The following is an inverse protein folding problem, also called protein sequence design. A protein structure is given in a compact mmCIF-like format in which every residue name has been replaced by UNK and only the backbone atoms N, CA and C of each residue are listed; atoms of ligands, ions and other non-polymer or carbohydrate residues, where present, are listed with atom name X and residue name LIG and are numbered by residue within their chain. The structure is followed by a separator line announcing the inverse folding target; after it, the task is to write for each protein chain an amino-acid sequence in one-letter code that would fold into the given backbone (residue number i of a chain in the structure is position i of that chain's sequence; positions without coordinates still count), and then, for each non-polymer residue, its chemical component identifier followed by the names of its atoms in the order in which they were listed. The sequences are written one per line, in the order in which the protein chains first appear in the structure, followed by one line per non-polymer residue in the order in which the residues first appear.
data_IF_753754058303
#
_entry.id   IF_753754058303
#
_cell.length_a   1.000
_cell.length_b   1.000
_cell.length_c   1.000
_cell.angle_alpha   90.00
_cell.angle_beta   90.00
_cell.angle_gamma   90.00
#
_symmetry.space_group_name_H-M   'P 1'
#
loop_
_entity.id
_entity.type
_entity.pdbx_description
1 polymer ?
#
# COMPACT_ATOMS: atom_id res chain seq x y z
N UNK A 1 34.58 -10.85 -17.03
CA UNK A 1 33.02 -10.41 -16.95
C UNK A 1 32.69 -10.51 -15.69
N UNK A 2 32.74 -9.29 -15.02
CA UNK A 2 31.79 -9.19 -13.91
C UNK A 2 31.44 -8.21 -13.59
N UNK A 3 30.07 -7.33 -13.02
CA UNK A 3 29.47 -6.46 -12.82
C UNK A 3 28.68 -5.96 -13.22
N UNK A 4 27.25 -6.55 -12.69
CA UNK A 4 26.16 -5.94 -12.83
C UNK A 4 25.00 -6.66 -11.95
N UNK A 5 24.65 -6.99 -10.91
CA UNK A 5 23.68 -6.95 -9.96
C UNK A 5 22.43 -6.02 -9.99
N UNK A 6 22.47 -5.73 -10.90
CA UNK A 6 21.19 -5.01 -11.29
C UNK A 6 19.72 -5.38 -10.38
N UNK A 7 19.59 -4.32 -9.14
CA UNK A 7 18.25 -4.34 -8.61
C UNK A 7 16.82 -5.47 -8.81
N UNK A 8 17.01 -5.73 -8.66
CA UNK A 8 15.62 -7.40 -7.96
C UNK A 8 14.79 -6.78 -7.06
N UNK A 9 15.32 -5.14 -6.79
CA UNK A 9 14.36 -4.61 -5.83
C UNK A 9 12.69 -4.48 -6.00
N UNK A 10 12.90 -4.20 -7.24
CA UNK A 10 11.30 -3.74 -7.88
C UNK A 10 10.03 -4.80 -7.25
N UNK A 11 10.03 -6.06 -7.36
CA UNK A 11 9.48 -6.68 -7.24
C UNK A 11 8.74 -6.96 -5.55
N UNK A 12 9.91 -7.07 -5.02
CA UNK A 12 9.56 -7.27 -3.24
C UNK A 12 9.32 -6.39 -2.78
N UNK A 13 9.39 -4.79 -3.02
CA UNK A 13 9.24 -3.76 -2.88
C UNK A 13 7.68 -3.74 -2.71
N UNK A 14 6.89 -3.22 -4.12
CA UNK A 14 5.76 -3.52 -4.88
C UNK A 14 4.80 -4.67 -4.20
N UNK A 15 5.68 -6.23 -4.16
CA UNK A 15 4.63 -7.05 -3.07
C UNK A 15 4.30 -6.26 -1.75
N UNK A 16 5.23 -6.00 -1.14
CA UNK A 16 5.50 -5.63 -0.10
C UNK A 16 4.58 -4.21 0.49
N UNK A 17 4.49 -3.54 -0.50
CA UNK A 17 3.20 -2.07 -0.58
C UNK A 17 1.46 -2.79 -0.85
N UNK A 18 1.65 -3.87 -1.60
CA UNK A 18 0.14 -4.11 -2.34
C UNK A 18 -0.47 -5.22 -0.80
N UNK A 19 0.54 -5.91 0.08
CA UNK A 19 0.53 -6.43 1.16
C UNK A 19 -0.39 -5.51 2.08
N UNK A 20 0.44 -4.49 2.63
CA UNK A 20 0.19 -3.33 3.57
C UNK A 20 -0.83 -2.66 2.71
N UNK A 21 -1.50 -2.42 1.84
CA UNK A 21 -2.82 -2.08 1.17
C UNK A 21 -3.51 -3.00 0.88
N UNK A 22 -3.57 -4.00 1.03
CA UNK A 22 -4.68 -5.48 1.32
C UNK A 22 -5.17 -5.20 2.56
N UNK A 23 -3.86 -5.17 3.72
CA UNK A 23 -4.45 -4.75 5.58
C UNK A 23 -5.12 -3.78 5.61
N UNK A 24 -4.44 -2.45 5.51
CA UNK A 24 -5.35 -1.31 5.09
C UNK A 24 -6.98 -1.50 4.17
N UNK A 25 -7.16 -2.09 3.38
CA UNK A 25 -8.58 -2.67 3.05
C UNK A 25 -9.73 -3.23 3.87
N UNK A 26 -8.80 -4.26 4.28
CA UNK A 26 -9.38 -5.39 5.43
C UNK A 26 -10.04 -4.26 6.54
N UNK A 27 -8.84 -3.86 7.28
CA UNK A 27 -9.49 -2.38 8.31
C UNK A 27 -10.38 -1.69 8.01
N UNK A 28 -10.20 -0.52 6.99
CA UNK A 28 -11.36 -0.03 6.97
C UNK A 28 -13.24 -0.69 6.44
N UNK A 29 -13.17 -2.10 5.43
CA UNK A 29 -13.98 -2.86 5.68
C UNK A 29 -14.75 -2.81 6.47
N UNK A 30 -14.04 -3.61 7.68
CA UNK A 30 -14.46 -3.52 9.76
C UNK A 30 -14.97 -2.30 10.00
N UNK A 31 -13.91 -1.53 9.90
CA UNK A 31 -14.22 -0.20 10.26
C UNK A 31 -15.83 0.67 9.80
N UNK A 32 -15.79 0.16 8.55
CA UNK A 32 -17.06 0.25 7.95
C UNK A 32 -18.63 0.05 8.12
N UNK A 33 -18.12 -1.47 8.86
CA UNK A 33 -19.25 -2.23 9.44
C UNK A 33 -19.37 -1.72 10.86
N UNK A 34 -18.54 -1.39 11.43
CA UNK A 34 -18.39 -1.50 12.63
C UNK A 34 -19.71 0.37 13.73
N UNK A 35 -20.64 -0.17 14.13
CA UNK A 35 -21.26 0.63 14.62
C UNK A 35 -20.94 2.20 15.12
N UNK A 36 -19.60 1.54 15.59
CA UNK A 36 -18.82 2.23 17.10
C UNK A 36 -17.52 3.42 16.12
N UNK A 37 -17.21 3.28 14.89
CA UNK A 37 -16.47 3.32 14.01
C UNK A 37 -16.20 5.11 13.86
N UNK A 38 -15.00 5.88 14.27
CA UNK A 38 -14.94 7.39 14.27
C UNK A 38 -14.62 7.77 12.61
N UNK A 39 -15.10 8.53 11.99
CA UNK A 39 -15.07 9.12 10.64
C UNK A 39 -13.92 9.59 10.72
N UNK A 40 -13.25 10.28 11.47
CA UNK A 40 -11.72 10.42 11.72
C UNK A 40 -10.87 9.24 11.17
N UNK A 41 -11.35 8.09 12.03
CA UNK A 41 -10.17 6.95 11.51
C UNK A 41 -10.51 6.50 10.02
N UNK A 42 -11.81 5.98 9.87
CA UNK A 42 -12.38 6.00 8.38
C UNK A 42 -11.71 6.72 7.62
N UNK A 43 -11.23 8.37 7.85
CA UNK A 43 -10.45 9.02 6.86
C UNK A 43 -9.33 8.52 6.61
N UNK A 44 -8.73 8.27 7.96
CA UNK A 44 -7.23 8.16 7.75
C UNK A 44 -6.91 6.61 6.91
N UNK A 45 -7.80 6.15 7.49
CA UNK A 45 -7.16 4.34 6.41
C UNK A 45 -7.33 4.94 5.12
N UNK A 46 -8.31 5.30 4.76
CA UNK A 46 -8.59 6.30 3.27
C UNK A 46 -7.16 6.86 2.65
N UNK A 47 -6.70 7.66 3.48
CA UNK A 47 -5.71 8.74 2.83
C UNK A 47 -4.57 7.41 2.72
N UNK A 48 -4.10 6.85 3.71
CA UNK A 48 -3.47 5.64 3.99
C UNK A 48 -3.57 4.88 2.73
N UNK A 49 -4.47 4.49 2.42
CA UNK A 49 -5.11 3.49 1.00
C UNK A 49 -4.35 4.19 -0.05
N UNK A 50 -4.49 5.33 -0.62
CA UNK A 50 -4.85 6.63 -1.60
C UNK A 50 -3.08 6.53 -1.40
N UNK A 51 -2.14 7.18 -0.61
CA UNK A 51 -0.71 7.18 -0.49
C UNK A 51 -0.20 5.41 -0.96
N UNK A 52 -0.33 4.48 -0.30
CA UNK A 52 0.27 3.09 -0.85
C UNK A 52 -0.06 3.40 -2.22
N UNK A 53 -1.21 3.10 -2.93
CA UNK A 53 -1.75 3.63 -4.71
C UNK A 53 -0.47 4.64 -5.00
N UNK A 54 -0.02 5.44 -4.84
CA UNK A 54 0.60 6.50 -5.64
C UNK A 54 2.08 5.73 -5.14
N UNK A 55 2.21 5.42 -4.51
CA UNK A 55 3.62 4.66 -4.08
C UNK A 55 4.00 3.66 -4.49
N UNK A 56 2.95 2.70 -5.06
CA UNK A 56 3.36 1.65 -5.85
C UNK A 56 2.78 2.08 -7.36
N UNK A 57 2.41 3.20 -7.73
CA UNK A 57 2.07 3.72 -9.02
C UNK A 57 3.12 4.04 -9.58
N UNK A 58 4.32 5.05 -8.60
CA UNK A 58 5.64 5.36 -8.70
C UNK A 58 6.65 4.37 -9.13
N UNK A 59 6.42 3.08 -8.39
CA UNK A 59 7.72 2.18 -8.62
C UNK A 59 7.30 1.51 -9.63
N UNK A 60 5.94 1.51 -10.46
CA UNK A 60 5.83 0.96 -11.52
C UNK A 60 6.06 1.53 -12.86
N UNK A 61 6.11 3.25 -12.64
CA UNK A 61 6.01 4.20 -13.59
C UNK A 61 8.06 4.54 -13.32
N UNK A 62 8.56 3.95 -12.63
CA UNK A 62 10.13 3.99 -12.72
C UNK A 62 10.84 2.67 -12.96
N UNK A 63 10.47 1.84 -12.95
CA UNK A 63 10.35 0.47 -13.53
C UNK A 63 10.14 0.28 -15.31
#
# INVERSE_FOLDING_TARGET
MSLALRNSVPASRVEALLSKKAAVEAELLEEQRSFASSDYKITELKRKKLYLKEEIEGIRQAS
#
